data_IF_421023558141
#
_entry.id   IF_421023558141
#
_cell.length_a   1.000
_cell.length_b   1.000
_cell.length_c   1.000
_cell.angle_alpha   90.00
_cell.angle_beta   90.00
_cell.angle_gamma   90.00
#
_symmetry.space_group_name_H-M   'P 1'
#
loop_
_entity.id
_entity.type
_entity.pdbx_description
1 polymer ?
#
# COMPACT_ATOMS: atom_id res chain seq x y z
N UNK A 1 26.48 2.70 15.49
CA UNK A 1 25.82 1.32 15.29
C UNK A 1 24.78 1.16 13.67
N UNK A 2 25.27 0.80 13.18
CA UNK A 2 24.57 0.61 11.59
C UNK A 2 23.88 -0.45 11.86
N UNK A 3 22.13 -0.26 12.11
CA UNK A 3 20.86 -1.17 12.26
C UNK A 3 21.08 -1.66 10.75
N UNK A 4 21.28 -3.38 10.05
CA UNK A 4 21.42 -3.57 9.23
C UNK A 4 19.92 -4.11 9.23
N UNK A 5 18.75 -3.45 8.31
CA UNK A 5 17.87 -4.27 8.74
C UNK A 5 17.79 -5.50 7.02
N UNK A 6 17.26 -6.48 7.54
CA UNK A 6 16.64 -7.68 6.20
C UNK A 6 15.28 -7.55 6.01
N UNK A 7 15.22 -7.58 4.43
CA UNK A 7 14.31 -7.05 3.34
C UNK A 7 14.43 -7.93 2.43
N UNK A 8 13.01 -8.55 1.72
CA UNK A 8 12.90 -9.27 0.10
C UNK A 8 12.83 -8.43 -0.62
N UNK A 9 13.41 -8.56 -1.61
CA UNK A 9 12.95 -8.16 -3.11
C UNK A 9 11.54 -8.22 -3.19
N UNK A 10 10.42 -7.17 -2.42
CA UNK A 10 9.28 -7.90 -3.09
C UNK A 10 8.55 -7.82 -4.15
N UNK A 11 9.02 -6.24 -5.50
CA UNK A 11 8.73 -6.67 -6.33
C UNK A 11 8.63 -8.29 -7.24
N UNK A 12 9.65 -8.72 -6.64
CA UNK A 12 9.54 -10.43 -6.77
C UNK A 12 8.63 -11.48 -6.90
N UNK A 13 8.31 -11.29 -5.18
CA UNK A 13 7.86 -12.29 -4.63
C UNK A 13 6.41 -11.81 -4.21
N UNK A 14 5.93 -10.70 -3.99
CA UNK A 14 4.67 -9.96 -3.40
C UNK A 14 3.71 -9.85 -5.08
N UNK A 15 2.35 -10.30 -4.93
CA UNK A 15 1.75 -9.91 -5.12
C UNK A 15 0.82 -7.97 -4.59
N UNK A 16 -0.11 -7.76 -5.21
CA UNK A 16 -0.75 -6.55 -4.86
C UNK A 16 -1.69 -6.85 -3.25
N UNK A 17 -1.74 -7.84 -3.29
CA UNK A 17 -2.61 -8.29 -1.89
C UNK A 17 -1.38 -8.26 -0.65
N UNK A 18 -0.45 -8.69 -0.96
CA UNK A 18 0.75 -8.64 -0.36
C UNK A 18 1.05 -10.41 -0.02
N UNK A 19 0.56 -11.25 -1.08
CA UNK A 19 0.49 -12.59 -0.90
C UNK A 19 2.13 -12.91 -1.48
N UNK A 20 2.68 -14.19 -0.83
CA UNK A 20 3.54 -14.60 -1.81
C UNK A 20 3.23 -15.68 -2.89
N UNK A 21 4.19 -15.11 -3.91
CA UNK A 21 3.18 -15.72 -5.52
C UNK A 21 3.62 -17.00 -5.56
N UNK A 22 5.00 -17.58 -4.51
CA UNK A 22 5.26 -18.96 -4.54
C UNK A 22 4.69 -20.19 -3.65
N UNK A 23 4.21 -19.42 -2.44
CA UNK A 23 3.34 -19.51 -1.63
C UNK A 23 1.74 -18.90 -1.04
N UNK A 24 0.84 -18.79 -1.88
CA UNK A 24 -0.36 -18.14 -2.11
C UNK A 24 -0.96 -18.10 -0.27
N UNK A 25 -0.89 -19.30 0.77
CA UNK A 25 -1.58 -19.50 1.78
C UNK A 25 -0.51 -18.15 2.72
N UNK A 26 0.55 -17.44 2.44
CA UNK A 26 1.51 -16.65 3.25
C UNK A 26 1.14 -15.07 2.75
N UNK A 27 0.67 -14.28 3.24
CA UNK A 27 1.42 -12.58 3.40
C UNK A 27 2.80 -12.99 4.03
N UNK A 28 3.32 -11.31 3.69
CA UNK A 28 4.34 -11.14 4.42
C UNK A 28 3.92 -9.28 4.40
N UNK A 29 4.14 -8.57 6.11
CA UNK A 29 3.77 -7.38 6.51
C UNK A 29 5.29 -6.57 6.80
N UNK A 30 5.49 -5.53 7.26
CA UNK A 30 6.55 -5.00 8.18
C UNK A 30 7.71 -4.44 7.24
N UNK A 31 8.39 -4.31 7.76
CA UNK A 31 9.71 -4.08 7.26
C UNK A 31 10.56 -5.27 6.44
N UNK A 32 9.97 -6.54 6.72
CA UNK A 32 10.49 -7.57 5.54
C UNK A 32 10.25 -7.41 4.34
N UNK A 33 9.22 -6.39 4.13
CA UNK A 33 8.60 -6.39 2.49
C UNK A 33 9.42 -5.16 2.01
N UNK A 34 10.30 -4.25 2.82
CA UNK A 34 10.83 -3.16 2.07
C UNK A 34 10.29 -1.97 2.68
N UNK A 35 9.34 -1.83 3.49
CA UNK A 35 8.69 -0.50 4.29
C UNK A 35 9.53 -0.37 5.19
N UNK A 36 9.84 1.22 5.48
CA UNK A 36 10.51 1.59 6.28
C UNK A 36 9.49 2.38 7.36
N UNK A 37 9.95 2.18 8.80
CA UNK A 37 8.96 3.19 9.91
C UNK A 37 7.98 2.23 10.13
N UNK A 38 7.58 2.48 11.63
CA UNK A 38 6.32 2.33 12.44
C UNK A 38 4.86 2.09 11.69
N UNK A 39 4.51 3.61 11.41
CA UNK A 39 3.35 3.50 10.72
C UNK A 39 3.27 2.98 9.26
N UNK A 40 3.96 3.02 8.69
CA UNK A 40 3.93 1.98 6.91
C UNK A 40 3.70 0.48 7.68
N UNK A 41 4.95 0.06 8.48
CA UNK A 41 4.96 -1.38 8.98
C UNK A 41 3.54 -2.10 9.47
N UNK A 42 3.03 -0.88 10.16
CA UNK A 42 1.39 -1.33 10.91
C UNK A 42 0.35 -0.85 9.89
N UNK A 43 1.05 -0.26 8.65
CA UNK A 43 -0.25 0.15 7.71
C UNK A 43 0.19 -1.56 6.65
N UNK A 44 1.24 -1.92 6.31
CA UNK A 44 1.12 -3.32 5.58
C UNK A 44 0.59 -4.08 6.22
N UNK A 45 0.69 -4.57 7.70
CA UNK A 45 0.25 -5.42 8.57
C UNK A 45 -1.47 -5.56 8.19
N UNK A 46 -2.07 -3.92 8.57
CA UNK A 46 -3.53 -3.59 8.07
C UNK A 46 -4.20 -4.48 6.99
N UNK A 47 -3.19 -4.15 6.03
CA UNK A 47 -3.55 -4.50 4.22
C UNK A 47 -3.30 -5.62 4.52
N UNK A 48 -2.45 -6.36 4.81
CA UNK A 48 -2.45 -8.02 4.69
C UNK A 48 -3.56 -8.46 5.47
N UNK A 49 -3.62 -8.42 6.68
CA UNK A 49 -4.54 -8.76 7.24
C UNK A 49 -6.06 -8.56 6.80
N UNK A 50 -6.50 -7.46 6.31
CA UNK A 50 -8.02 -7.24 5.34
C UNK A 50 -8.00 -7.52 4.10
N UNK A 51 -7.08 -8.16 3.69
CA UNK A 51 -6.85 -8.81 2.42
C UNK A 51 -6.89 -10.55 2.73
N UNK A 52 -6.55 -11.02 3.80
CA UNK A 52 -6.88 -12.14 3.95
C UNK A 52 -8.45 -12.27 4.58
N UNK A 53 -8.73 -11.75 5.63
CA UNK A 53 -10.09 -11.81 6.09
C UNK A 53 -11.06 -11.41 4.42
N UNK A 54 -10.94 -10.67 3.84
CA UNK A 54 -11.73 -10.64 2.57
C UNK A 54 -11.72 -11.59 1.58
N UNK A 55 -11.25 -12.86 1.31
CA UNK A 55 -11.00 -14.00 0.99
C UNK A 55 -11.56 -14.94 1.98
N UNK A 56 -11.09 -15.17 3.21
CA UNK A 56 -11.75 -16.11 4.31
C UNK A 56 -12.71 -16.13 4.34
N UNK A 57 -14.05 -14.97 4.30
CA UNK A 57 -15.41 -15.00 3.85
C UNK A 57 -15.84 -15.35 3.12
N UNK A 58 -14.96 -15.26 1.53
CA UNK A 58 -15.33 -15.49 0.53
C UNK A 58 -15.65 -14.77 -0.66
N UNK A 59 -14.66 -13.11 -0.01
CA UNK A 59 -15.31 -12.46 -1.24
C UNK A 59 -13.65 -12.17 -1.41
N UNK A 60 -13.43 -10.79 -2.20
CA UNK A 60 -12.34 -10.93 -3.49
C UNK A 60 -11.50 -9.66 -2.24
N UNK A 61 -10.12 -9.94 -2.07
CA UNK A 61 -9.26 -9.21 -2.07
C UNK A 61 -9.10 -7.90 -2.70
N UNK A 62 -8.69 -6.64 -2.92
CA UNK A 62 -8.58 -5.63 -3.39
C UNK A 62 -7.56 -4.40 -2.63
N UNK A 63 -6.43 -4.42 -3.44
CA UNK A 63 -5.39 -3.55 -2.64
C UNK A 63 -6.20 -2.08 -2.68
N UNK A 64 -5.21 -1.49 -1.59
CA UNK A 64 -5.91 -0.16 -1.53
C UNK A 64 -6.00 1.08 -2.74
N UNK A 65 -6.43 1.63 -3.34
CA UNK A 65 -6.47 2.52 -4.38
C UNK A 65 -4.89 3.21 -4.20
N UNK A 66 -4.17 3.30 -5.52
CA UNK A 66 -2.83 3.79 -5.72
C UNK A 66 -2.77 5.22 -5.28
N UNK A 67 -3.97 5.97 -5.12
CA UNK A 67 -3.86 7.68 -5.08
C UNK A 67 -4.02 7.81 -3.75
N UNK A 68 -4.02 6.18 -3.09
CA UNK A 68 -3.72 6.72 -1.15
C UNK A 68 -2.46 6.57 -0.95
N UNK A 69 -1.75 6.54 0.37
CA UNK A 69 -0.86 6.41 1.26
C UNK A 69 -0.82 4.50 1.00
N UNK A 70 -1.63 4.03 1.70
CA UNK A 70 -1.49 2.71 1.69
C UNK A 70 -1.27 2.21 0.08
N UNK A 71 -1.95 2.58 -0.62
CA UNK A 71 -1.88 2.58 -2.05
C UNK A 71 -0.15 2.34 -2.64
N UNK A 72 -0.40 3.52 -2.58
CA UNK A 72 1.36 4.02 -2.70
C UNK A 72 2.59 2.94 -2.20
N UNK A 73 2.01 2.47 -0.78
CA UNK A 73 3.00 1.96 -0.39
C UNK A 73 2.94 0.59 -1.15
N UNK A 74 1.92 -0.09 -1.16
CA UNK A 74 1.41 -1.67 -2.21
C UNK A 74 2.24 -1.41 -3.43
N UNK A 75 1.98 -0.27 -4.67
CA UNK A 75 2.59 0.06 -5.61
C UNK A 75 4.34 0.04 -5.45
N UNK A 76 4.63 0.55 -4.27
CA UNK A 76 6.28 0.25 -4.48
C UNK A 76 6.57 -0.72 -4.19
N UNK A 77 5.91 -1.67 -3.17
CA UNK A 77 6.19 -2.71 -3.16
C UNK A 77 6.04 -4.02 -3.93
N UNK A 78 5.40 -3.68 -5.13
CA UNK A 78 4.72 -4.81 -6.18
C UNK A 78 5.09 -4.46 -7.01
N UNK A 79 5.40 -3.13 -7.95
CA UNK A 79 5.35 -2.53 -9.29
C UNK A 79 6.65 -1.61 -8.98
N UNK A 80 7.66 -1.45 -8.39
CA UNK A 80 8.95 -0.95 -8.73
C UNK A 80 10.10 -1.82 -9.27
N UNK A 81 11.44 -1.57 -9.89
CA UNK A 81 11.87 -2.42 -10.61
C UNK A 81 12.38 -2.96 -9.31
N UNK A 82 12.76 -4.12 -10.18
CA UNK A 82 12.92 -5.53 -9.18
C UNK A 82 14.91 -4.90 -8.71
N UNK A 83 15.21 -5.09 -9.63
CA UNK A 83 17.11 -4.20 -9.65
C UNK A 83 17.16 -3.04 -9.10
N UNK A 84 16.71 -2.00 -8.50
CA UNK A 84 17.01 -0.63 -8.02
C UNK A 84 15.76 -0.65 -6.53
N UNK A 85 15.45 -2.00 -6.40
CA UNK A 85 14.46 -1.98 -5.02
C UNK A 85 15.06 -1.69 -3.86
N UNK A 86 14.93 -0.64 -2.89
CA UNK A 86 15.25 -0.35 -1.89
C UNK A 86 13.61 -0.34 -1.03
N UNK A 87 14.19 -0.03 0.29
CA UNK A 87 13.34 -0.04 1.40
C UNK A 87 13.18 1.76 1.73
N UNK A 88 11.63 2.00 1.70
CA UNK A 88 10.96 3.22 1.83
C UNK A 88 10.11 3.17 2.49
N UNK A 89 10.13 4.88 3.32
CA UNK A 89 8.22 5.46 3.65
C UNK A 89 8.04 5.86 2.92
N UNK A 90 7.01 6.35 3.00
CA UNK A 90 5.90 6.71 2.31
C UNK A 90 5.94 8.51 2.21
N UNK A 91 5.84 8.04 0.90
CA UNK A 91 6.12 10.03 0.30
C UNK A 91 5.20 10.21 -0.94
N UNK A 92 5.21 11.27 -0.99
CA UNK A 92 3.96 11.71 -2.23
C UNK A 92 4.39 11.27 -3.47
N UNK A 93 5.78 10.90 -3.81
CA UNK A 93 5.95 10.28 -5.27
C UNK A 93 5.81 8.96 -5.38
N UNK A 94 5.11 7.94 -4.14
CA UNK A 94 4.69 6.70 -4.40
C UNK A 94 3.01 6.79 -4.80
N UNK A 95 3.06 7.64 -4.07
CA UNK A 95 0.75 7.97 -4.70
C UNK A 95 0.74 8.17 -6.02
N UNK A 96 -0.16 7.51 -6.76
CA UNK A 96 -0.19 7.80 -7.95
C UNK A 96 -1.09 9.35 -7.72
N UNK A 97 -0.27 9.99 -9.21
CA UNK A 97 -1.03 11.60 -9.12
C UNK A 97 -2.49 11.68 -9.42
N UNK A 98 -2.98 12.84 -9.19
CA UNK A 98 -4.42 13.24 -9.47
C UNK A 98 -4.72 13.30 -11.28
N UNK A 99 -6.10 12.95 -11.77
CA UNK A 99 -5.97 12.81 -13.03
C UNK A 99 -5.54 13.84 -13.42
N UNK A 100 -4.78 14.22 -15.14
CA UNK A 100 -4.29 15.23 -15.70
C UNK A 100 -5.47 16.14 -16.18
N UNK A 101 -7.09 15.68 -16.01
CA UNK A 101 -7.65 16.58 -16.29
C UNK A 101 -8.07 17.43 -15.17
N UNK A 102 -7.30 17.63 -14.02
CA UNK A 102 -7.64 18.70 -13.08
C UNK A 102 -6.38 19.59 -13.14
N UNK A 103 -7.23 20.79 -13.48
CA UNK A 103 -6.60 22.15 -13.15
C UNK A 103 -6.58 22.85 -11.55
N UNK A 104 -5.29 23.25 -11.20
CA UNK A 104 -4.82 23.66 -10.17
C UNK A 104 -4.43 24.99 -10.04
N UNK A 105 -5.04 25.95 -9.38
CA UNK A 105 -3.89 26.93 -8.84
C UNK A 105 -2.34 27.12 -8.59
N UNK A 106 -1.90 25.89 -8.26
CA UNK A 106 -0.57 25.51 -7.83
C UNK A 106 -0.84 24.73 -6.51
N UNK A 107 0.82 23.97 -5.89
CA UNK A 107 1.32 22.72 -5.78
C UNK A 107 0.33 22.43 -4.37
N UNK A 108 0.12 23.90 -3.53
CA UNK A 108 -0.35 23.69 -2.14
C UNK A 108 -2.17 23.22 -2.63
N UNK A 109 -3.02 23.94 -3.45
CA UNK A 109 -4.00 23.59 -4.05
C UNK A 109 -4.07 21.63 -4.49
N UNK A 110 -3.24 21.89 -5.13
CA UNK A 110 -3.10 20.48 -5.39
C UNK A 110 -2.30 19.39 -4.52
N UNK A 111 -2.24 19.81 -3.48
CA UNK A 111 -1.69 18.47 -2.54
C UNK A 111 -2.89 18.50 -1.78
N UNK A 112 -3.61 19.50 -0.97
CA UNK A 112 -4.90 19.30 -0.55
C UNK A 112 -5.66 18.39 -1.09
N UNK A 113 -6.21 18.91 -2.71
CA UNK A 113 -7.22 18.20 -3.40
C UNK A 113 -6.58 16.96 -3.49
N UNK A 114 -5.34 16.41 -3.21
CA UNK A 114 -4.92 15.08 -3.62
C UNK A 114 -5.18 14.53 -2.30
N UNK A 115 -4.66 15.00 -0.67
CA UNK A 115 -5.37 14.58 0.06
C UNK A 115 -6.61 14.22 0.60
N UNK A 116 -7.54 15.13 0.11
CA UNK A 116 -9.21 14.99 0.55
C UNK A 116 -9.66 13.84 -0.60
N UNK A 117 -9.28 13.40 -1.98
CA UNK A 117 -9.69 12.28 -2.57
C UNK A 117 -8.58 10.92 -2.18
N UNK A 118 -7.54 11.03 -0.99
CA UNK A 118 -7.02 10.15 -0.76
C UNK A 118 -7.65 9.19 0.73
N UNK A 119 -8.07 10.14 1.29
CA UNK A 119 -8.75 10.06 2.13
C UNK A 119 -9.93 9.09 2.30
N UNK A 120 -10.80 10.25 1.29
CA UNK A 120 -12.09 9.40 0.60
C UNK A 120 -11.84 7.98 0.67
N UNK A 121 -11.11 8.13 -1.03
CA UNK A 121 -10.71 6.75 -1.33
C UNK A 121 -10.49 5.72 -0.30
N UNK A 122 -9.30 5.95 0.53
CA UNK A 122 -9.36 5.19 1.71
C UNK A 122 -10.29 4.54 2.41
N UNK A 123 -11.07 5.32 3.15
CA UNK A 123 -12.57 5.40 3.35
C UNK A 123 -13.24 4.11 3.10
N UNK A 124 -13.51 4.60 1.52
CA UNK A 124 -14.66 3.64 0.49
C UNK A 124 -14.00 2.41 0.43
N UNK A 125 -12.43 2.36 0.34
CA UNK A 125 -12.18 0.91 0.38
C UNK A 125 -12.20 0.36 2.05
N UNK A 126 -12.31 1.24 2.84
CA UNK A 126 -11.67 0.50 4.22
C UNK A 126 -13.28 0.13 4.61
N UNK A 127 -14.86 0.40 3.81
CA UNK A 127 -16.17 0.22 4.20
C UNK A 127 -16.45 -1.11 2.85
N UNK A 128 -15.74 -1.40 2.23
CA UNK A 128 -16.08 -2.59 1.18
C UNK A 128 -15.40 -4.23 1.64
N UNK A 129 -15.30 -4.38 3.30
CA UNK A 129 -15.00 -5.60 3.57
C UNK A 129 -16.14 -5.81 4.20
N UNK A 130 -16.94 -6.96 4.05
CA UNK A 130 -18.09 -7.57 4.86
C UNK A 130 -17.49 -7.84 6.43
N UNK A 131 -18.27 -6.82 7.29
CA UNK A 131 -17.94 -7.12 8.91
C UNK A 131 -17.74 -5.37 9.03
N UNK A 132 -18.34 -4.90 9.88
CA UNK A 132 -18.22 -4.25 10.36
C UNK A 132 -17.45 -4.42 11.82
N UNK A 133 -15.85 -4.08 11.71
CA UNK A 133 -15.29 -4.15 12.96
C UNK A 133 -15.94 -2.81 14.10
N UNK A 134 -16.47 -3.23 14.22
CA UNK A 134 -16.71 -2.15 16.01
C UNK A 134 -15.56 -2.76 17.19
#
# INVERSE_FOLDING_TARGET
>A
MIHRNTFINAPLHLDDTLRLRRRPDLRLAGQITGVEGYVESAATGLIAARCLVAEEVGGVAFPPPPETALGGLVRHLTSSSSDTFQPSNITWGLMAPLPATASFRGRRERRQRHAELAVELARRWGETLPGHWV
#
